data_IF_278310179246
#
_entry.id   IF_278310179246
#
_cell.length_a   1.000
_cell.length_b   1.000
_cell.length_c   1.000
_cell.angle_alpha   90.00
_cell.angle_beta   90.00
_cell.angle_gamma   90.00
#
_symmetry.space_group_name_H-M   'P 1'
#
loop_
_entity.id
_entity.type
_entity.pdbx_description
1 polymer ?
#
# COMPACT_ATOMS: atom_id res chain seq x y z
N UNK A 1 -62.61 -35.20 -37.65
CA UNK A 1 -63.71 -34.38 -37.77
C UNK A 1 -63.80 -33.26 -36.87
N UNK A 2 -63.23 -31.77 -37.33
CA UNK A 2 -63.22 -31.07 -38.38
C UNK A 2 -64.64 -30.40 -37.97
N UNK A 3 -64.62 -28.62 -38.68
CA UNK A 3 -63.70 -28.10 -39.00
C UNK A 3 -63.78 -26.82 -37.65
N UNK A 4 -63.74 -25.60 -38.16
CA UNK A 4 -62.21 -24.72 -38.90
C UNK A 4 -61.85 -23.86 -37.85
N UNK A 5 -60.85 -23.09 -37.99
CA UNK A 5 -60.51 -22.33 -39.24
C UNK A 5 -61.04 -21.06 -39.09
N UNK A 6 -60.91 -19.69 -39.07
CA UNK A 6 -59.13 -18.99 -39.91
C UNK A 6 -58.60 -17.74 -39.40
N UNK A 7 -57.56 -17.70 -39.37
CA UNK A 7 -56.88 -15.98 -39.91
C UNK A 7 -57.16 -14.64 -38.85
N UNK A 8 -56.30 -14.11 -37.93
CA UNK A 8 -55.11 -14.01 -38.86
C UNK A 8 -54.10 -12.87 -38.09
N UNK A 9 -52.61 -12.76 -38.08
CA UNK A 9 -52.01 -11.49 -36.90
C UNK A 9 -50.84 -11.84 -36.24
N UNK A 10 -49.40 -11.85 -36.97
CA UNK A 10 -48.22 -12.17 -36.49
C UNK A 10 -47.70 -10.55 -35.68
N UNK A 11 -47.52 -10.89 -34.09
CA UNK A 11 -46.71 -9.80 -33.55
C UNK A 11 -45.80 -10.38 -32.80
N UNK A 12 -44.26 -10.71 -33.56
CA UNK A 12 -43.18 -10.94 -32.50
C UNK A 12 -42.71 -9.77 -32.07
N UNK A 13 -43.23 -9.10 -30.78
CA UNK A 13 -42.71 -8.44 -30.03
C UNK A 13 -40.97 -9.25 -29.46
N UNK A 14 -40.22 -9.18 -30.07
CA UNK A 14 -38.75 -9.16 -29.80
C UNK A 14 -38.26 -8.18 -28.51
N UNK A 15 -38.08 -8.89 -27.69
CA UNK A 15 -37.45 -8.25 -26.30
C UNK A 15 -36.23 -7.35 -26.74
N UNK A 16 -36.11 -6.31 -26.17
CA UNK A 16 -35.13 -5.87 -26.60
C UNK A 16 -33.45 -6.67 -26.28
N UNK A 17 -32.66 -7.18 -26.46
CA UNK A 17 -31.30 -7.19 -26.04
C UNK A 17 -30.86 -6.81 -25.08
N UNK A 18 -30.62 -5.01 -25.13
CA UNK A 18 -30.21 -4.17 -24.52
C UNK A 18 -30.75 -4.45 -23.14
N UNK A 19 -31.96 -4.80 -22.82
CA UNK A 19 -32.37 -4.82 -21.12
C UNK A 19 -31.27 -5.90 -20.17
N UNK A 20 -30.46 -7.07 -21.07
CA UNK A 20 -30.03 -7.89 -20.01
C UNK A 20 -28.19 -7.18 -19.64
N UNK A 21 -27.93 -5.97 -20.08
CA UNK A 21 -26.44 -5.63 -19.83
C UNK A 21 -26.70 -4.20 -18.69
N UNK A 22 -27.70 -4.18 -18.45
CA UNK A 22 -27.96 -3.78 -16.95
C UNK A 22 -27.60 -4.09 -16.33
N UNK A 23 -26.43 -5.50 -15.75
CA UNK A 23 -26.42 -6.52 -15.03
C UNK A 23 -25.25 -5.80 -14.14
N UNK A 24 -25.51 -6.00 -12.91
CA UNK A 24 -25.08 -5.97 -11.22
C UNK A 24 -23.45 -5.64 -11.75
N UNK A 25 -23.23 -3.99 -11.76
CA UNK A 25 -22.08 -3.44 -11.67
C UNK A 25 -21.65 -3.61 -10.27
N UNK A 26 -20.02 -4.14 -10.11
CA UNK A 26 -19.55 -3.97 -9.26
C UNK A 26 -18.81 -2.73 -8.74
N UNK A 27 -19.35 -2.27 -7.05
CA UNK A 27 -18.23 -1.34 -7.58
C UNK A 27 -17.19 -0.61 -8.03
N UNK A 28 -16.08 -2.15 -7.76
CA UNK A 28 -14.82 -2.22 -8.49
C UNK A 28 -14.84 -2.29 -9.58
N UNK A 29 -15.67 -2.75 -10.63
CA UNK A 29 -15.60 -3.19 -12.07
C UNK A 29 -16.10 -2.22 -13.02
N UNK A 30 -16.72 -0.94 -12.44
CA UNK A 30 -16.75 -0.12 -13.40
C UNK A 30 -16.12 0.26 -14.13
N UNK A 31 -16.35 0.80 -15.21
CA UNK A 31 -15.10 2.00 -16.48
C UNK A 31 -15.99 3.20 -15.78
N UNK A 32 -14.68 3.60 -14.56
CA UNK A 32 -15.08 4.91 -13.99
C UNK A 32 -15.16 6.37 -14.99
N UNK A 33 -15.86 7.11 -15.11
CA UNK A 33 -16.18 8.02 -15.36
C UNK A 33 -14.92 9.35 -14.77
N UNK A 34 -14.96 10.33 -14.55
CA UNK A 34 -14.31 11.59 -14.33
C UNK A 34 -14.41 11.51 -12.79
N UNK A 35 -13.18 11.28 -11.72
CA UNK A 35 -12.59 10.66 -10.12
C UNK A 35 -13.96 11.91 -9.42
N UNK A 36 -14.03 13.46 -9.62
CA UNK A 36 -15.61 14.02 -9.64
C UNK A 36 -16.74 13.48 -9.94
N UNK A 37 -17.15 12.61 -10.65
CA UNK A 37 -18.74 12.55 -10.47
C UNK A 37 -19.43 11.14 -9.29
N UNK A 38 -17.75 11.25 -8.56
CA UNK A 38 -18.02 10.47 -7.43
C UNK A 38 -18.26 10.97 -6.20
N UNK A 39 -17.69 12.12 -5.79
CA UNK A 39 -17.25 12.77 -4.57
C UNK A 39 -16.72 14.67 -4.99
N UNK A 40 -17.36 15.64 -4.41
CA UNK A 40 -17.51 16.91 -4.41
C UNK A 40 -15.64 17.26 -3.92
N UNK A 41 -15.39 17.75 -5.45
CA UNK A 41 -13.31 18.09 -4.93
C UNK A 41 -12.34 16.83 -4.63
N UNK A 42 -12.52 15.68 -4.75
CA UNK A 42 -11.95 15.01 -4.32
C UNK A 42 -10.69 14.51 -5.08
N UNK A 43 -10.59 14.84 -6.67
CA UNK A 43 -9.60 14.87 -6.72
C UNK A 43 -8.47 16.12 -6.45
N UNK A 44 -9.19 17.29 -5.73
CA UNK A 44 -8.03 18.65 -5.16
C UNK A 44 -7.95 17.68 -4.03
N UNK A 45 -8.70 17.32 -2.70
CA UNK A 45 -7.95 16.32 -1.68
C UNK A 45 -6.75 15.00 -2.18
N UNK A 46 -6.83 14.39 -3.15
CA UNK A 46 -6.29 13.44 -3.59
C UNK A 46 -4.75 14.26 -4.21
N UNK A 47 -4.65 15.38 -4.68
CA UNK A 47 -3.52 15.84 -5.04
C UNK A 47 -2.73 16.80 -3.66
N UNK A 48 -3.67 17.12 -3.00
CA UNK A 48 -3.21 17.62 -1.91
C UNK A 48 -2.56 16.67 -0.87
N UNK A 49 -3.09 15.20 -1.10
CA UNK A 49 -2.79 14.22 -0.25
C UNK A 49 -1.34 13.85 -1.22
N UNK A 50 -1.04 13.62 -2.29
CA UNK A 50 0.19 13.17 -3.00
C UNK A 50 1.31 14.21 -2.82
N UNK A 51 1.18 15.71 -1.99
CA UNK A 51 1.77 16.44 -1.85
C UNK A 51 2.23 16.39 -0.74
N UNK A 52 2.03 15.78 0.12
CA UNK A 52 2.06 15.44 1.69
C UNK A 52 1.50 17.29 2.73
N UNK A 53 0.55 17.74 1.88
CA UNK A 53 -0.49 19.08 2.56
C UNK A 53 -1.20 18.91 3.37
N UNK A 54 -0.84 18.00 4.18
CA UNK A 54 -2.22 17.18 5.23
C UNK A 54 -2.64 18.82 6.09
N UNK A 55 -2.14 19.75 6.56
CA UNK A 55 -2.87 20.68 7.13
C UNK A 55 -3.34 21.24 6.06
N UNK A 56 -3.63 21.54 4.79
CA UNK A 56 -4.67 22.19 3.92
C UNK A 56 -5.31 21.44 3.58
N UNK A 57 -5.43 19.83 3.72
CA UNK A 57 -6.66 19.21 3.50
C UNK A 57 -7.76 19.35 5.03
N UNK A 58 -7.12 19.25 6.09
CA UNK A 58 -7.45 19.41 7.18
C UNK A 58 -8.87 20.95 6.91
N UNK A 59 -7.83 22.29 6.77
CA UNK A 59 -8.56 23.12 6.08
C UNK A 59 -9.29 23.36 5.22
N UNK A 60 -9.49 22.26 4.20
CA UNK A 60 -10.34 22.04 2.93
C UNK A 60 -11.58 21.75 3.56
N UNK A 61 -11.57 20.48 4.31
CA UNK A 61 -12.58 19.36 4.87
C UNK A 61 -13.13 20.45 6.21
N UNK A 62 -12.87 21.31 6.77
CA UNK A 62 -13.19 22.24 8.01
C UNK A 62 -14.12 23.03 6.88
N UNK A 63 -14.05 23.52 5.78
CA UNK A 63 -14.48 24.50 5.07
C UNK A 63 -15.84 23.81 4.54
N UNK A 64 -15.45 22.95 3.77
CA UNK A 64 -16.71 21.71 3.26
C UNK A 64 -17.63 21.42 4.23
N UNK A 65 -17.23 21.27 5.32
CA UNK A 65 -17.82 20.74 6.31
C UNK A 65 -18.76 21.85 7.11
N UNK A 66 -18.41 23.18 7.17
CA UNK A 66 -19.02 24.83 7.56
C UNK A 66 -19.90 25.05 6.47
N UNK A 67 -19.89 24.94 5.16
CA UNK A 67 -20.71 25.16 4.26
C UNK A 67 -21.52 24.43 3.64
N UNK A 68 -21.85 23.33 4.68
CA UNK A 68 -22.63 21.92 4.57
C UNK A 68 -22.65 21.60 3.05
N UNK A 69 -21.39 21.40 2.14
CA UNK A 69 -21.43 21.07 0.49
C UNK A 69 -21.33 19.96 0.53
N UNK A 70 -21.32 18.84 1.87
CA UNK A 70 -21.82 17.28 1.44
C UNK A 70 -23.12 17.04 1.64
N UNK A 71 -23.72 16.34 0.95
CA UNK A 71 -24.93 15.75 0.54
C UNK A 71 -25.14 14.51 0.53
N UNK A 72 -24.64 14.00 -0.08
CA UNK A 72 -24.44 12.37 0.15
C UNK A 72 -23.88 11.66 1.16
N UNK A 73 -24.47 10.22 1.98
CA UNK A 73 -23.69 9.60 3.16
C UNK A 73 -22.23 9.27 2.49
N UNK A 74 -22.01 9.04 1.21
CA UNK A 74 -20.44 8.50 1.22
C UNK A 74 -19.66 9.60 1.01
N UNK A 75 -19.96 10.31 0.50
CA UNK A 75 -19.10 11.59 0.25
C UNK A 75 -18.60 12.44 1.91
N UNK A 76 -19.05 12.06 2.86
CA UNK A 76 -19.37 12.60 4.41
C UNK A 76 -17.93 11.29 4.87
N UNK A 77 -18.08 10.26 4.14
CA UNK A 77 -17.70 9.16 4.67
C UNK A 77 -15.88 9.09 3.72
N UNK A 78 -16.20 9.56 2.47
CA UNK A 78 -14.85 10.00 1.84
C UNK A 78 -14.13 11.01 2.33
N UNK A 79 -15.03 12.48 2.92
CA UNK A 79 -14.28 13.24 3.34
C UNK A 79 -13.61 13.06 4.74
N UNK A 80 -14.34 12.00 5.89
CA UNK A 80 -13.80 11.40 7.17
C UNK A 80 -12.65 10.80 6.80
N UNK A 81 -12.56 9.72 6.07
CA UNK A 81 -11.13 8.85 5.89
C UNK A 81 -10.31 10.18 5.21
N UNK A 82 -10.22 11.41 4.65
CA UNK A 82 -8.97 11.87 4.26
C UNK A 82 -8.81 12.88 5.62
N UNK A 83 -9.40 13.03 6.51
CA UNK A 83 -9.64 13.80 7.66
C UNK A 83 -8.87 13.43 8.51
N UNK A 84 -9.22 11.71 8.78
CA UNK A 84 -8.78 11.13 9.92
C UNK A 84 -7.53 10.78 9.37
N UNK A 85 -6.77 10.09 8.26
CA UNK A 85 -5.68 9.65 7.57
C UNK A 85 -4.53 11.41 7.29
N UNK A 86 -4.94 12.69 7.36
CA UNK A 86 -4.52 13.87 7.60
C UNK A 86 -3.80 13.78 9.04
N UNK A 87 -4.81 13.82 10.23
CA UNK A 87 -5.01 13.80 11.22
C UNK A 87 -3.80 13.10 12.16
N UNK A 88 -3.86 11.58 11.49
CA UNK A 88 -2.80 10.59 11.90
C UNK A 88 -1.26 11.20 11.13
N UNK A 89 -1.25 11.65 9.70
CA UNK A 89 -0.01 12.06 9.28
C UNK A 89 0.62 13.29 9.99
N UNK A 90 -0.28 13.74 10.66
CA UNK A 90 0.02 15.22 11.75
C UNK A 90 0.34 14.36 12.76
N UNK A 91 0.43 13.37 13.15
CA UNK A 91 0.65 12.54 14.68
C UNK A 91 -0.39 13.17 15.19
N UNK A 92 -1.08 13.23 15.45
CA UNK A 92 -2.88 13.71 15.85
C UNK A 92 -3.48 13.04 16.53
N UNK A 93 -3.15 11.58 17.13
CA UNK A 93 -3.79 10.41 16.96
C UNK A 93 -5.11 10.10 17.65
N UNK A 94 -5.23 11.30 18.96
CA UNK A 94 -6.18 11.52 20.10
C UNK A 94 -7.19 11.96 19.09
N UNK A 95 -7.26 13.20 18.20
CA UNK A 95 -8.48 13.86 16.99
C UNK A 95 -8.57 12.71 16.29
N UNK A 96 -7.76 12.19 15.97
CA UNK A 96 -7.95 10.82 14.88
C UNK A 96 -9.13 9.99 15.03
N UNK A 97 -8.66 9.30 16.25
CA UNK A 97 -9.87 8.99 17.53
C UNK A 97 -11.32 9.18 17.30
N UNK A 98 -10.73 10.41 18.12
CA UNK A 98 -11.87 10.89 18.34
C UNK A 98 -13.16 11.39 16.90
N UNK A 99 -12.85 11.48 15.51
CA UNK A 99 -13.34 11.39 14.61
C UNK A 99 -13.97 9.94 14.13
N UNK A 100 -13.32 8.88 14.54
CA UNK A 100 -13.30 7.84 14.37
C UNK A 100 -14.36 7.01 14.89
N UNK A 101 -14.16 7.71 16.33
CA UNK A 101 -15.42 7.10 17.49
C UNK A 101 -17.18 7.84 17.28
N UNK A 102 -16.88 8.78 16.40
CA UNK A 102 -17.95 9.31 15.85
C UNK A 102 -18.98 7.76 14.86
N UNK A 103 -18.15 7.02 14.56
CA UNK A 103 -19.28 6.01 13.26
C UNK A 103 -19.44 4.92 14.18
N UNK A 104 -20.31 4.14 13.84
CA UNK A 104 -20.86 2.61 14.17
C UNK A 104 -20.36 2.23 13.81
N UNK A 105 -20.55 0.50 14.00
CA UNK A 105 -20.03 -0.57 12.93
C UNK A 105 -20.05 -0.82 11.71
N UNK A 106 -19.37 -0.68 11.01
CA UNK A 106 -18.47 -0.31 9.08
C UNK A 106 -20.06 -1.42 8.46
N UNK A 107 -20.58 -2.69 9.39
CA UNK A 107 -21.49 -3.32 8.35
C UNK A 107 -23.01 -2.78 9.13
N UNK A 108 -23.36 -1.63 9.76
CA UNK A 108 -24.58 -0.96 9.78
C UNK A 108 -25.24 -0.92 8.48
N UNK A 109 -26.53 -0.75 8.59
CA UNK A 109 -27.55 -0.65 7.49
C UNK A 109 -27.05 1.15 6.46
N UNK A 110 -26.83 1.79 7.55
CA UNK A 110 -26.70 3.14 6.96
C UNK A 110 -25.63 3.45 6.38
N UNK A 111 -24.50 2.59 6.52
CA UNK A 111 -23.66 2.76 5.44
C UNK A 111 -23.56 1.43 4.12
N UNK A 112 -24.60 1.27 3.39
CA UNK A 112 -25.02 0.58 2.66
C UNK A 112 -26.16 0.98 1.78
N UNK A 113 -25.32 0.57 0.15
CA UNK A 113 -25.99 1.93 -0.97
C UNK A 113 -27.78 1.78 -0.97
N UNK A 114 -27.78 0.40 -0.57
CA UNK A 114 -29.35 0.02 -1.16
C UNK A 114 -30.45 0.29 0.17
N UNK A 115 -30.01 1.39 1.36
CA UNK A 115 -31.03 2.02 2.23
C UNK A 115 -31.25 3.62 1.49
N UNK A 116 -30.48 4.03 1.04
CA UNK A 116 -30.87 5.12 0.08
C UNK A 116 -31.43 5.04 -1.55
N UNK A 117 -32.55 4.09 -1.97
CA UNK A 117 -32.77 4.09 -2.99
C UNK A 117 -32.79 5.55 -4.02
N UNK A 118 -33.25 6.55 -3.17
CA UNK A 118 -33.68 7.87 -4.30
C UNK A 118 -32.13 8.38 -4.19
N UNK A 119 -31.36 8.18 -3.71
CA UNK A 119 -29.62 8.72 -4.24
C UNK A 119 -28.30 7.08 -4.95
N UNK A 120 -29.12 6.22 -4.59
CA UNK A 120 -28.06 5.60 -5.70
C UNK A 120 -29.34 4.20 -6.34
N UNK A 121 -30.08 4.65 -7.47
CA UNK A 121 -30.80 3.80 -8.03
C UNK A 121 -29.51 2.63 -8.82
N UNK A 122 -30.25 1.31 -8.55
CA UNK A 122 -29.70 0.13 -8.71
C UNK A 122 -27.72 -0.16 -8.29
N UNK A 123 -27.87 0.80 -7.08
CA UNK A 123 -26.70 0.32 -6.12
C UNK A 123 -26.56 -0.68 -5.14
N UNK A 124 -25.68 -1.25 -4.58
CA UNK A 124 -25.85 -2.47 -3.20
C UNK A 124 -24.24 -2.12 -3.24
N UNK A 125 -24.66 -2.77 -1.65
CA UNK A 125 -23.15 -3.11 -0.85
C UNK A 125 -22.24 -1.98 0.07
N UNK A 126 -21.54 -2.04 0.83
CA UNK A 126 -20.73 -0.76 1.42
C UNK A 126 -20.35 0.60 0.96
N UNK A 127 -20.67 1.52 1.40
CA UNK A 127 -20.16 2.92 0.88
C UNK A 127 -18.85 3.15 1.76
N UNK A 128 -18.60 2.37 2.96
CA UNK A 128 -17.13 2.92 3.74
C UNK A 128 -16.18 2.19 3.40
N UNK A 129 -15.05 3.34 3.06
CA UNK A 129 -14.07 3.40 2.02
C UNK A 129 -12.69 2.11 2.69
N UNK A 130 -12.17 1.21 2.03
CA UNK A 130 -11.87 0.44 2.30
C UNK A 130 -10.17 1.17 3.62
N UNK A 131 -9.67 2.04 2.87
CA UNK A 131 -8.91 2.64 3.35
C UNK A 131 -9.41 3.21 4.80
N UNK A 132 -11.09 4.02 4.98
CA UNK A 132 -10.88 3.88 6.44
C UNK A 132 -11.20 2.59 7.29
N UNK A 133 -11.23 1.57 7.07
CA UNK A 133 -11.66 0.13 7.68
C UNK A 133 -9.91 0.00 8.36
N UNK A 134 -9.25 0.70 7.12
CA UNK A 134 -7.86 -0.15 7.92
C UNK A 134 -7.33 0.87 8.90
N UNK A 135 -7.58 2.56 8.61
CA UNK A 135 -7.42 3.16 9.08
C UNK A 135 -7.68 2.94 11.15
N UNK A 136 -8.64 2.33 10.86
CA UNK A 136 -9.64 2.31 12.12
C UNK A 136 -9.20 0.61 12.60
N UNK A 137 -8.15 -0.07 12.36
CA UNK A 137 -7.39 -1.30 12.73
C UNK A 137 -6.56 -0.88 13.08
N UNK A 138 -5.30 0.22 12.58
CA UNK A 138 -4.25 0.81 11.97
C UNK A 138 -3.91 1.68 13.47
N UNK A 139 -5.25 2.58 13.62
CA UNK A 139 -4.64 3.74 14.64
C UNK A 139 -4.67 3.23 16.34
N UNK A 140 -5.26 2.58 16.73
CA UNK A 140 -5.09 1.91 18.33
C UNK A 140 -3.67 1.60 18.11
N UNK A 141 -3.36 1.08 17.60
CA UNK A 141 -1.46 1.03 17.71
C UNK A 141 -0.74 2.35 17.81
N UNK A 142 -0.71 3.26 17.43
CA UNK A 142 -0.28 4.62 17.49
C UNK A 142 -0.85 5.23 18.83
N UNK A 143 -1.85 4.85 19.62
CA UNK A 143 -2.52 5.02 21.21
C UNK A 143 -1.63 4.24 21.90
N UNK A 144 -0.98 3.34 21.47
CA UNK A 144 -0.55 2.05 22.66
C UNK A 144 -1.46 0.55 22.28
N UNK A 145 -2.08 1.11 21.82
CA UNK A 145 -3.37 -0.47 22.07
C UNK A 145 -3.09 -1.40 21.30
N UNK A 146 -1.95 -2.36 21.15
CA UNK A 146 -1.62 -3.10 20.52
C UNK A 146 -2.70 -4.30 20.12
N UNK A 147 -3.25 -4.81 21.43
CA UNK A 147 -4.52 -5.67 21.12
C UNK A 147 -5.10 -5.51 20.47
N UNK A 148 -5.96 -4.27 20.62
CA UNK A 148 -7.16 -4.14 19.24
C UNK A 148 -6.87 -3.98 18.18
N UNK A 149 -5.15 -3.43 17.94
CA UNK A 149 -4.90 -3.40 16.14
C UNK A 149 -4.68 -4.55 15.65
N UNK A 150 -4.45 -5.73 16.55
CA UNK A 150 -4.31 -6.61 15.73
C UNK A 150 -5.52 -7.55 15.66
N UNK A 151 -6.32 -7.51 16.85
CA UNK A 151 -8.12 -8.08 16.63
C UNK A 151 -8.28 -7.35 15.54
N UNK A 152 -8.35 -6.04 15.44
CA UNK A 152 -9.59 -5.40 14.46
C UNK A 152 -8.46 -5.63 12.75
N UNK A 153 -7.22 -5.55 13.17
CA UNK A 153 -6.91 -6.24 11.97
C UNK A 153 -7.01 -7.91 11.38
N UNK A 154 -7.09 -8.70 12.13
CA UNK A 154 -7.32 -10.09 11.89
C UNK A 154 -9.24 -10.19 11.05
N UNK A 155 -9.69 -9.68 11.87
CA UNK A 155 -11.16 -9.24 11.84
C UNK A 155 -10.98 -8.76 10.21
N UNK A 156 -10.44 -7.34 9.63
CA UNK A 156 -10.39 -7.25 8.30
C UNK A 156 -9.87 -8.50 8.02
N UNK A 157 -8.79 -9.14 7.93
CA UNK A 157 -8.60 -9.64 7.28
C UNK A 157 -9.41 -11.03 6.38
N UNK A 158 -10.73 -11.21 7.82
CA UNK A 158 -11.22 -12.31 7.79
C UNK A 158 -12.40 -11.81 6.75
N UNK A 159 -12.89 -10.77 7.30
CA UNK A 159 -13.62 -9.80 5.62
C UNK A 159 -13.14 -9.67 4.54
N UNK A 160 -11.90 -9.62 4.16
CA UNK A 160 -11.71 -9.16 3.28
C UNK A 160 -11.06 -11.16 2.65
N UNK A 161 -11.09 -11.76 3.07
CA UNK A 161 -11.11 -13.02 2.54
C UNK A 161 -12.46 -13.60 2.21
N UNK A 162 -13.30 -13.56 2.75
CA UNK A 162 -14.62 -13.67 2.86
C UNK A 162 -15.38 -12.85 1.27
N UNK A 163 -14.98 -11.94 1.45
CA UNK A 163 -15.10 -11.25 0.08
C UNK A 163 -14.95 -11.32 -1.27
N UNK A 164 -13.09 -12.20 -1.14
CA UNK A 164 -12.25 -12.61 -1.70
C UNK A 164 -13.05 -13.84 -2.82
N UNK A 165 -14.04 -14.71 -1.27
CA UNK A 165 -14.38 -15.96 -1.72
C UNK A 165 -15.39 -15.99 -2.64
N UNK A 166 -16.51 -15.06 -2.47
CA UNK A 166 -17.69 -14.79 -2.83
C UNK A 166 -16.97 -14.10 -4.32
N UNK A 167 -16.43 -13.14 -4.02
CA UNK A 167 -15.99 -12.36 -5.85
C UNK A 167 -15.29 -13.80 -6.68
N UNK A 168 -14.69 -14.87 -6.38
CA UNK A 168 -14.32 -15.95 -6.83
C UNK A 168 -15.17 -16.84 -7.59
N UNK A 169 -16.38 -16.91 -6.50
CA UNK A 169 -17.46 -17.45 -7.03
C UNK A 169 -18.25 -17.21 -8.10
N UNK A 170 -18.48 -15.72 -8.20
CA UNK A 170 -19.06 -15.03 -9.29
C UNK A 170 -18.56 -14.70 -10.32
N UNK A 171 -17.10 -14.98 -10.36
CA UNK A 171 -16.30 -14.88 -11.40
C UNK A 171 -16.11 -13.43 -11.96
N UNK A 172 -15.56 -12.13 -11.06
CA UNK A 172 -15.54 -11.09 -11.76
C UNK A 172 -13.73 -10.81 -11.31
N UNK A 173 -13.37 -11.29 -12.47
CA UNK A 173 -11.88 -10.83 -12.04
C UNK A 173 -11.20 -9.95 -11.56
N UNK A 174 -11.79 -8.62 -12.34
CA UNK A 174 -11.44 -7.58 -12.02
C UNK A 174 -11.29 -7.01 -10.68
N UNK A 175 -12.57 -7.41 -9.91
CA UNK A 175 -12.90 -7.68 -8.25
C UNK A 175 -12.02 -8.43 -7.45
N UNK A 176 -11.68 -9.60 -8.26
CA UNK A 176 -11.14 -10.96 -7.38
C UNK A 176 -9.63 -10.10 -7.12
N UNK A 177 -8.87 -9.36 -8.16
CA UNK A 177 -7.75 -9.02 -8.08
C UNK A 177 -7.54 -8.09 -7.09
N UNK A 178 -8.65 -7.04 -7.13
CA UNK A 178 -8.37 -6.12 -6.32
C UNK A 178 -8.72 -6.48 -5.05
N UNK A 179 -9.26 -7.38 -4.50
CA UNK A 179 -9.89 -8.10 -3.35
C UNK A 179 -8.44 -8.71 -2.97
N UNK A 180 -7.42 -9.46 -3.84
CA UNK A 180 -6.44 -10.26 -3.69
C UNK A 180 -5.09 -9.06 -3.14
N UNK A 181 -5.00 -7.84 -3.99
CA UNK A 181 -4.44 -6.79 -3.18
C UNK A 181 -5.10 -6.39 -2.42
N UNK A 182 -6.03 -6.70 -1.65
CA UNK A 182 -6.56 -6.08 -0.41
C UNK A 182 -5.76 -7.15 1.04
N UNK A 183 -6.04 -8.47 0.18
CA UNK A 183 -5.65 -9.70 0.97
C UNK A 183 -4.05 -9.59 1.70
N UNK A 184 -3.21 -9.15 0.42
CA UNK A 184 -1.81 -8.86 0.72
C UNK A 184 -1.63 -7.30 1.38
N UNK A 185 -2.20 -6.72 1.19
CA UNK A 185 -1.98 -5.72 1.95
C UNK A 185 -2.38 -5.74 3.63
N UNK A 186 -3.19 -6.23 3.69
CA UNK A 186 -3.91 -6.28 5.30
C UNK A 186 -2.81 -7.37 5.97
N UNK A 187 -2.31 -8.63 5.01
CA UNK A 187 -1.71 -9.62 5.40
C UNK A 187 -0.09 -8.70 6.00
N UNK A 188 0.61 -7.85 4.56
CA UNK A 188 1.84 -7.27 5.09
C UNK A 188 1.25 -6.34 6.77
N UNK A 189 0.68 -5.62 6.51
CA UNK A 189 0.34 -4.85 7.77
C UNK A 189 0.43 -5.54 9.15
N UNK A 190 -0.58 -6.69 9.52
CA UNK A 190 -0.42 -8.02 10.11
C UNK A 190 0.97 -8.38 10.49
N UNK A 191 1.61 -8.64 9.40
CA UNK A 191 3.21 -8.96 9.42
C UNK A 191 4.11 -8.22 9.98
N UNK A 192 3.66 -6.77 9.52
CA UNK A 192 4.81 -5.53 10.21
C UNK A 192 4.09 -5.29 11.62
N UNK A 193 3.52 -5.70 12.10
CA UNK A 193 3.24 -5.51 13.55
C UNK A 193 3.79 -6.66 14.52
N UNK A 194 3.97 -7.93 14.12
CA UNK A 194 4.61 -9.29 13.94
C UNK A 194 6.00 -8.99 13.99
N UNK A 195 6.36 -8.37 12.99
CA UNK A 195 7.69 -8.45 13.00
C UNK A 195 8.71 -7.23 13.56
N UNK A 196 7.77 -6.10 13.90
CA UNK A 196 8.52 -4.87 14.75
C UNK A 196 8.50 -5.47 16.78
N UNK A 197 7.55 -7.10 16.45
CA UNK A 197 7.14 -7.00 18.06
C UNK A 197 8.51 -8.96 17.73
N UNK A 198 9.63 -9.17 16.77
CA UNK A 198 10.18 -9.99 16.47
C UNK A 198 9.39 -11.54 16.78
N UNK A 199 8.23 -11.43 16.18
CA UNK A 199 7.21 -12.65 16.57
C UNK A 199 7.71 -13.33 15.07
N UNK A 200 8.76 -13.96 14.34
CA UNK A 200 9.29 -14.49 13.01
C UNK A 200 8.30 -15.42 12.77
N UNK A 201 8.01 -16.32 13.97
CA UNK A 201 6.97 -17.48 13.58
C UNK A 201 5.46 -17.03 12.95
N UNK A 202 5.18 -16.47 13.41
CA UNK A 202 3.66 -15.74 13.02
C UNK A 202 3.83 -15.18 11.61
N UNK A 203 5.07 -14.15 10.88
CA UNK A 203 5.30 -13.84 10.37
C UNK A 203 5.31 -13.95 8.99
N UNK A 204 6.52 -15.15 9.31
CA UNK A 204 6.83 -16.46 8.04
C UNK A 204 5.73 -17.64 7.35
N UNK A 205 4.60 -17.75 9.12
CA UNK A 205 3.56 -18.45 8.08
C UNK A 205 2.73 -17.81 7.11
N UNK A 206 2.44 -16.46 7.73
CA UNK A 206 1.28 -15.49 6.57
C UNK A 206 1.75 -15.37 5.74
N UNK A 207 3.36 -15.10 5.60
CA UNK A 207 4.03 -14.45 3.97
C UNK A 207 3.99 -15.94 3.60
N UNK A 208 4.88 -17.13 4.05
CA UNK A 208 4.23 -18.27 2.96
C UNK A 208 2.80 -18.52 2.71
N UNK A 209 1.89 -18.56 3.23
CA UNK A 209 0.37 -18.48 3.13
C UNK A 209 0.11 -17.60 1.70
N UNK A 210 0.32 -16.36 1.69
CA UNK A 210 0.24 -15.55 0.73
C UNK A 210 1.06 -15.48 -0.33
N UNK A 211 2.31 -16.20 -0.32
CA UNK A 211 3.51 -16.76 -1.46
C UNK A 211 2.42 -18.06 -2.45
N UNK A 212 2.46 -19.02 -1.37
CA UNK A 212 1.68 -20.20 -2.00
C UNK A 212 0.34 -20.10 -2.66
N UNK A 213 -0.06 -18.90 -2.33
CA UNK A 213 -0.97 -18.30 -3.42
C UNK A 213 -0.77 -17.73 -4.55
N UNK A 214 0.22 -17.12 -4.34
CA UNK A 214 0.85 -16.12 -5.94
C UNK A 214 2.03 -16.19 -5.94
N UNK A 215 2.62 -17.33 -6.95
CA UNK A 215 4.38 -17.57 -6.63
C UNK A 215 4.92 -16.50 -7.44
N UNK A 216 3.71 -15.90 -8.72
CA UNK A 216 4.32 -15.15 -9.43
C UNK A 216 4.93 -13.60 -9.08
N UNK A 217 4.57 -13.24 -7.81
CA UNK A 217 4.70 -11.75 -7.60
C UNK A 217 6.20 -11.70 -6.56
N UNK A 218 7.17 -11.04 -7.13
CA UNK A 218 8.43 -11.12 -7.05
C UNK A 218 8.71 -10.20 -5.82
N UNK A 219 7.61 -9.52 -5.34
CA UNK A 219 7.77 -8.32 -4.59
C UNK A 219 7.60 -9.17 -2.97
N UNK A 220 6.36 -10.17 -3.14
CA UNK A 220 6.47 -10.82 -1.07
C UNK A 220 7.66 -12.55 -1.44
N UNK A 221 8.07 -12.61 -2.91
CA UNK A 221 9.28 -13.35 -2.51
C UNK A 221 9.94 -12.73 -1.98
N UNK A 222 10.49 -11.17 -2.30
CA UNK A 222 11.58 -10.63 -1.65
C UNK A 222 11.56 -10.39 0.07
N UNK A 223 10.34 -10.04 0.17
CA UNK A 223 9.81 -9.81 1.48
C UNK A 223 9.74 -11.23 2.49
N UNK A 224 9.52 -12.51 1.75
CA UNK A 224 9.72 -13.37 2.29
C UNK A 224 11.03 -13.69 2.62
N UNK A 225 12.29 -13.55 1.71
CA UNK A 225 13.48 -13.99 1.66
C UNK A 225 14.25 -12.43 2.27
N UNK A 226 13.65 -11.36 2.63
CA UNK A 226 14.46 -10.22 3.78
C UNK A 226 13.76 -10.68 5.25
N UNK A 227 12.61 -11.30 5.78
CA UNK A 227 12.23 -11.64 6.87
C UNK A 227 13.18 -12.77 7.43
N UNK A 228 13.36 -13.64 6.84
CA UNK A 228 14.54 -15.00 6.83
C UNK A 228 15.83 -14.93 6.84
N UNK A 229 16.14 -13.20 6.25
CA UNK A 229 17.45 -13.01 6.83
C UNK A 229 16.93 -12.65 8.47
N UNK A 230 16.60 -11.85 8.35
CA UNK A 230 16.27 -10.98 9.99
C UNK A 230 16.03 -12.00 10.83
N UNK A 231 15.59 -13.32 10.57
CA UNK A 231 15.67 -14.36 11.97
C UNK A 231 16.90 -15.32 11.50
N UNK A 232 17.30 -15.23 10.43
CA UNK A 232 18.57 -16.24 10.55
C UNK A 232 18.48 -17.28 9.84
N UNK A 233 17.67 -17.62 8.84
CA UNK A 233 17.44 -18.41 7.82
C UNK A 233 18.40 -18.13 6.36
N UNK A 234 19.51 -18.01 6.14
CA UNK A 234 20.57 -17.74 5.28
C UNK A 234 20.45 -18.43 3.94
N UNK A 235 19.76 -19.60 3.78
CA UNK A 235 19.40 -20.75 3.24
C UNK A 235 18.03 -20.49 2.71
N UNK A 236 17.31 -20.37 3.37
CA UNK A 236 15.40 -20.32 3.14
C UNK A 236 15.58 -18.56 2.20
N UNK A 237 16.35 -17.84 2.74
CA UNK A 237 16.37 -16.32 1.84
C UNK A 237 17.16 -16.71 0.38
N UNK A 238 17.99 -17.56 0.58
CA UNK A 238 18.90 -17.80 -0.74
C UNK A 238 18.03 -18.56 -2.11
N UNK A 239 17.42 -19.47 -1.43
CA UNK A 239 16.76 -19.97 -2.06
C UNK A 239 15.23 -18.84 -2.42
N UNK A 240 14.81 -18.11 -1.50
CA UNK A 240 13.85 -17.31 -2.07
C UNK A 240 14.08 -16.18 -3.03
N UNK A 241 15.25 -15.70 -2.72
CA UNK A 241 15.87 -14.79 -3.66
C UNK A 241 16.55 -15.63 -5.25
N UNK A 242 16.69 -16.68 -5.45
CA UNK A 242 16.85 -17.54 -6.35
C UNK A 242 16.04 -17.80 -7.16
N UNK A 243 14.54 -17.82 -6.53
CA UNK A 243 13.41 -18.02 -7.56
C UNK A 243 12.96 -16.91 -8.11
N UNK A 244 13.23 -15.59 -7.47
CA UNK A 244 12.91 -14.43 -8.24
C UNK A 244 13.92 -13.95 -9.19
N UNK A 245 15.13 -14.58 -9.58
CA UNK A 245 16.40 -14.68 -10.40
C UNK A 245 15.53 -15.63 -11.64
N UNK A 246 15.06 -16.82 -11.66
CA UNK A 246 14.21 -17.73 -12.40
C UNK A 246 13.37 -16.95 -12.99
N UNK A 247 12.35 -16.10 -12.06
CA UNK A 247 11.38 -15.98 -12.90
C UNK A 247 11.69 -14.16 -13.87
N UNK A 248 12.97 -13.77 -13.32
CA UNK A 248 13.38 -12.66 -14.25
C UNK A 248 13.67 -13.52 -15.87
N UNK A 249 14.64 -14.57 -15.26
CA UNK A 249 15.01 -15.41 -16.89
C UNK A 249 13.61 -16.00 -17.61
N UNK A 250 12.60 -16.59 -16.75
CA UNK A 250 11.76 -16.91 -17.52
C UNK A 250 10.72 -16.22 -17.83
N UNK A 251 10.93 -14.55 -18.01
CA UNK A 251 9.81 -13.23 -18.29
C UNK A 251 8.42 -13.20 -18.02
N UNK A 252 8.31 -14.30 -16.60
CA UNK A 252 7.29 -14.49 -16.05
C UNK A 252 6.87 -13.73 -15.14
N UNK A 253 7.03 -12.54 -15.27
CA UNK A 253 6.39 -11.29 -13.94
C UNK A 253 5.74 -10.04 -14.13
N UNK A 254 4.75 -9.57 -13.33
CA UNK A 254 3.87 -8.51 -13.63
C UNK A 254 4.69 -6.70 -13.26
N UNK A 255 6.16 -7.02 -13.35
CA UNK A 255 6.78 -5.66 -12.70
C UNK A 255 7.16 -5.51 -14.31
N UNK A 256 7.87 -3.91 -13.92
CA UNK A 256 8.46 -3.53 -14.91
C UNK A 256 9.39 -3.92 -15.32
N UNK A 257 10.58 -4.08 -16.46
CA UNK A 257 11.91 -4.47 -16.45
C UNK A 257 12.81 -4.08 -15.69
N UNK A 258 12.93 -2.70 -15.71
CA UNK A 258 14.09 -1.80 -14.59
C UNK A 258 13.64 -2.32 -13.42
N UNK A 259 12.53 -2.37 -12.82
CA UNK A 259 12.20 -2.76 -11.55
C UNK A 259 12.15 -4.16 -11.13
N UNK A 260 12.24 -4.94 -11.67
CA UNK A 260 12.78 -6.33 -11.64
C UNK A 260 14.27 -7.01 -11.66
N UNK A 261 14.98 -6.14 -12.54
CA UNK A 261 16.31 -6.31 -12.59
C UNK A 261 16.85 -5.80 -10.99
N UNK A 262 16.36 -4.07 -10.61
CA UNK A 262 16.66 -3.68 -9.17
C UNK A 262 16.45 -4.88 -8.55
N UNK A 263 15.34 -5.17 -8.70
CA UNK A 263 14.95 -6.56 -7.84
C UNK A 263 15.77 -7.38 -7.35
N UNK A 264 16.32 -7.78 -8.54
CA UNK A 264 17.04 -8.84 -8.42
C UNK A 264 18.53 -8.52 -7.55
N UNK A 265 18.97 -6.98 -8.11
CA UNK A 265 20.53 -6.70 -7.36
C UNK A 265 19.76 -6.28 -6.06
N UNK A 266 19.28 -5.34 -5.91
CA UNK A 266 19.18 -5.12 -4.56
C UNK A 266 18.66 -6.24 -3.11
N UNK A 267 18.32 -7.36 -3.89
CA UNK A 267 18.30 -9.06 -3.50
C UNK A 267 19.62 -9.50 -3.32
N UNK A 268 20.11 -9.39 -4.31
CA UNK A 268 21.97 -9.91 -4.50
C UNK A 268 22.92 -8.87 -3.39
N UNK A 269 22.73 -7.91 -3.16
CA UNK A 269 23.31 -7.04 -2.35
C UNK A 269 23.02 -7.06 -1.27
N UNK A 270 21.68 -7.54 -0.67
CA UNK A 270 21.47 -7.89 0.99
C UNK A 270 21.91 -9.36 1.14
N UNK A 271 22.18 -9.97 0.09
CA UNK A 271 23.03 -11.43 0.86
C UNK A 271 24.57 -11.09 1.17
N UNK A 272 25.15 -10.52 0.43
CA UNK A 272 26.49 -9.42 0.39
C UNK A 272 27.29 -8.60 1.70
N UNK A 273 25.82 -7.59 1.93
CA UNK A 273 25.72 -6.88 3.09
C UNK A 273 25.65 -8.07 4.31
N UNK A 274 24.44 -9.16 4.59
CA UNK A 274 25.17 -9.68 5.83
C UNK A 274 26.33 -10.62 5.78
N UNK A 275 26.94 -10.89 4.68
CA UNK A 275 27.97 -11.61 4.15
C UNK A 275 29.30 -10.44 5.12
N UNK A 276 29.05 -9.49 4.87
CA UNK A 276 29.58 -8.10 5.24
C UNK A 276 30.80 -7.85 4.11
N UNK A 277 30.35 -8.29 2.92
CA UNK A 277 31.20 -8.26 1.72
C UNK A 277 30.35 -6.62 1.09
N UNK A 278 30.24 -5.86 1.91
CA UNK A 278 30.04 -4.15 1.67
C UNK A 278 30.71 -3.71 -0.01
N UNK A 279 31.87 -3.91 -0.34
CA UNK A 279 32.24 -4.02 -1.73
C UNK A 279 31.02 -4.31 -3.11
N UNK A 280 31.15 -5.53 -2.93
CA UNK A 280 30.22 -6.36 -3.63
C UNK A 280 28.48 -5.72 -3.52
N UNK A 281 28.30 -5.66 -2.49
CA UNK A 281 27.06 -4.75 -1.82
C UNK A 281 26.96 -3.55 -2.39
N UNK A 282 27.69 -2.54 -2.58
CA UNK A 282 27.91 -1.53 -3.28
C UNK A 282 27.67 -1.11 -4.94
N UNK A 283 28.54 -2.37 -5.56
CA UNK A 283 28.40 -2.61 -6.70
C UNK A 283 27.18 -3.00 -7.48
N UNK A 284 26.18 -3.82 -6.91
CA UNK A 284 24.88 -4.63 -6.93
C UNK A 284 23.99 -3.04 -7.01
N UNK A 285 24.47 -2.30 -5.67
CA UNK A 285 23.54 -0.87 -5.56
C UNK A 285 23.94 0.23 -7.23
N UNK A 286 24.86 0.12 -7.19
CA UNK A 286 25.22 1.21 -8.38
C UNK A 286 24.90 0.34 -9.69
N UNK A 287 24.68 -0.76 -10.02
CA UNK A 287 23.99 -1.04 -11.41
C UNK A 287 22.42 -0.84 -10.82
N UNK A 288 21.52 -0.69 -9.64
CA UNK A 288 20.62 -0.15 -9.60
C UNK A 288 20.51 1.47 -9.96
N UNK A 289 21.11 1.93 -9.48
CA UNK A 289 21.06 3.56 -9.81
C UNK A 289 21.59 4.08 -11.08
N UNK A 290 22.80 3.52 -11.73
CA UNK A 290 22.32 3.75 -13.12
C UNK A 290 21.53 3.11 -14.28
N UNK A 291 20.15 1.91 -14.00
CA UNK A 291 19.07 1.65 -14.50
C UNK A 291 18.26 3.07 -13.96
N UNK A 292 18.00 3.31 -13.02
CA UNK A 292 16.79 3.66 -12.23
C UNK A 292 17.47 4.38 -10.98
N UNK A 293 17.63 5.92 -11.26
CA UNK A 293 18.16 6.78 -10.33
C UNK A 293 17.16 7.84 -9.26
N UNK A 294 16.15 6.91 -9.60
CA UNK A 294 14.67 6.89 -8.70
C UNK A 294 14.54 6.07 -7.41
N UNK A 295 15.97 5.08 -7.28
CA UNK A 295 15.55 3.89 -6.69
C UNK A 295 15.68 4.19 -5.01
N UNK A 296 15.26 4.84 -4.64
CA UNK A 296 15.77 5.42 -3.14
C UNK A 296 16.09 4.54 -2.04
N UNK A 297 15.63 2.87 -2.53
CA UNK A 297 16.35 1.85 -1.72
C UNK A 297 17.85 1.84 -1.81
N UNK A 298 17.86 1.45 -3.24
CA UNK A 298 19.74 1.47 -3.85
C UNK A 298 20.45 2.41 -3.63
N UNK A 299 20.16 3.74 -3.87
CA UNK A 299 20.62 4.84 -3.03
C UNK A 299 20.73 5.04 -1.33
N UNK A 300 19.84 4.55 -0.97
CA UNK A 300 20.08 4.73 0.55
C UNK A 300 20.93 3.64 1.23
N UNK A 301 20.72 2.23 0.35
CA UNK A 301 21.83 1.18 1.00
C UNK A 301 23.04 1.10 0.38
N UNK A 302 23.60 1.81 -0.81
CA UNK A 302 24.69 2.34 -0.87
C UNK A 302 25.26 2.77 -0.15
N UNK A 303 24.62 3.95 0.60
CA UNK A 303 25.50 5.03 1.72
C UNK A 303 25.72 4.31 2.61
N UNK A 304 24.41 3.46 3.02
CA UNK A 304 24.90 2.99 3.73
C UNK A 304 25.90 1.61 3.93
N UNK A 305 26.45 1.00 3.13
CA UNK A 305 27.11 0.20 2.88
C UNK A 305 28.75 0.94 3.27
N UNK A 306 28.96 2.32 1.69
CA UNK A 306 30.16 3.28 2.67
C UNK A 306 30.10 3.68 3.48
N UNK A 307 29.20 3.53 4.62
CA UNK A 307 29.42 4.25 5.62
C UNK A 307 29.75 2.79 6.82
N UNK A 308 29.18 1.85 6.65
CA UNK A 308 30.16 0.71 6.87
C UNK A 308 31.53 0.25 6.38
N UNK A 309 31.57 0.61 5.20
CA UNK A 309 33.22 0.31 4.73
C UNK A 309 34.20 1.82 5.42
N UNK A 310 33.22 2.75 6.61
CA UNK A 310 33.83 4.08 6.70
C UNK A 310 34.23 5.53 5.87
N UNK A 311 33.62 4.79 4.70
CA UNK A 311 33.69 6.01 4.03
C UNK A 311 32.34 6.99 3.87
N UNK A 312 32.60 7.68 5.04
CA UNK A 312 31.58 8.86 5.84
C UNK A 312 31.54 9.83 4.52
N UNK A 313 32.65 10.17 3.66
CA UNK A 313 32.80 11.08 2.27
C UNK A 313 31.75 11.15 1.75
N UNK A 314 32.25 9.96 0.87
CA UNK A 314 31.36 9.32 -0.28
C UNK A 314 30.28 8.97 -0.25
N UNK A 315 29.91 8.71 1.26
CA UNK A 315 28.66 7.77 2.02
C UNK A 315 27.48 9.44 1.87
N UNK A 316 27.92 10.66 2.48
CA UNK A 316 27.48 11.68 2.40
C UNK A 316 27.20 12.17 1.07
N UNK A 317 28.14 12.52 -0.19
CA UNK A 317 27.95 12.88 -1.22
C UNK A 317 26.79 12.25 -2.57
N UNK A 318 26.92 10.95 -2.05
CA UNK A 318 25.87 9.79 -2.77
C UNK A 318 24.36 10.48 -2.44
N UNK A 319 23.58 10.70 -0.88
CA UNK A 319 22.92 10.97 -0.28
C UNK A 319 22.54 12.72 -0.91
N UNK A 320 23.13 13.59 -0.71
CA UNK A 320 23.23 15.14 -1.32
C UNK A 320 23.00 15.25 -2.62
N UNK A 321 24.01 14.44 -3.89
CA UNK A 321 23.65 14.35 -5.12
C UNK A 321 22.20 13.52 -5.50
N UNK A 322 21.79 12.69 -4.92
CA UNK A 322 20.34 12.20 -4.81
C UNK A 322 19.47 13.01 -4.62
N UNK A 323 19.43 13.89 -3.11
CA UNK A 323 18.28 15.27 -3.11
C UNK A 323 18.71 16.59 -4.00
N UNK A 324 19.98 16.52 -4.20
CA UNK A 324 19.99 18.02 -5.71
C UNK A 324 19.42 17.28 -6.85
N UNK A 325 19.71 16.41 -7.26
CA UNK A 325 18.84 15.59 -8.43
C UNK A 325 17.35 15.16 -8.32
N UNK A 326 16.81 14.85 -7.07
CA UNK A 326 15.64 14.47 -6.96
C UNK A 326 14.85 15.27 -5.82
N UNK A 327 14.31 16.42 -5.61
CA UNK A 327 13.87 16.58 -4.52
C UNK A 327 12.91 16.04 -3.75
N UNK A 328 12.13 15.21 -4.34
CA UNK A 328 11.31 14.63 -3.74
C UNK A 328 11.56 13.12 -2.84
N UNK A 329 12.74 13.07 -2.51
CA UNK A 329 13.70 12.28 -1.76
C UNK A 329 13.92 12.71 -0.59
N UNK A 330 13.29 14.11 -0.27
CA UNK A 330 13.46 14.65 1.05
C UNK A 330 11.92 14.44 1.74
N UNK A 331 11.28 13.28 1.16
CA UNK A 331 9.97 13.09 1.71
C UNK A 331 9.92 11.72 2.23
N UNK A 332 11.38 10.96 2.16
CA UNK A 332 11.91 9.82 2.54
C UNK A 332 12.70 9.80 3.80
N UNK A 333 11.79 10.04 5.45
CA UNK A 333 12.30 9.86 6.53
C UNK A 333 13.24 9.00 6.62
N UNK A 334 13.92 7.73 6.22
CA UNK A 334 15.28 7.22 6.08
C UNK A 334 16.43 7.69 5.14
N UNK A 335 16.18 8.18 4.13
CA UNK A 335 16.96 9.20 3.32
C UNK A 335 17.86 10.14 4.46
N UNK A 336 16.69 11.05 4.82
CA UNK A 336 16.73 12.36 5.99
C UNK A 336 17.86 12.07 7.12
N UNK A 337 17.17 10.99 7.88
CA UNK A 337 17.64 10.40 8.93
C UNK A 337 19.30 9.95 8.70
N UNK A 338 19.32 9.24 7.59
CA UNK A 338 20.89 8.63 7.33
C UNK A 338 21.46 10.16 7.08
N UNK A 339 21.33 10.55 6.32
CA UNK A 339 22.27 11.82 5.82
C UNK A 339 22.78 12.87 7.33
N UNK A 340 21.28 13.02 8.02
CA UNK A 340 21.87 13.60 9.01
C UNK A 340 22.42 12.66 10.23
N UNK A 341 22.84 11.25 10.25
CA UNK A 341 23.33 10.91 11.26
C UNK A 341 24.77 10.90 10.80
N UNK A 342 24.96 10.59 9.17
CA UNK A 342 26.76 11.03 8.76
C UNK A 342 26.95 12.17 9.17
N UNK A 343 26.03 13.40 8.85
CA UNK A 343 26.50 14.75 8.59
C UNK A 343 27.59 14.53 10.64
N UNK A 344 26.57 14.33 11.45
CA UNK A 344 26.68 14.48 12.79
C UNK A 344 28.07 13.15 13.52
N UNK A 345 28.22 11.97 12.77
CA UNK A 345 29.53 10.93 12.65
C UNK A 345 30.86 12.38 12.24
N UNK A 346 30.54 13.02 11.26
CA UNK A 346 31.98 13.42 10.64
C UNK A 346 32.26 15.05 11.66
N UNK A 347 30.96 15.23 12.04
CA UNK A 347 31.04 16.57 13.33
C UNK A 347 31.88 15.94 14.00
N UNK A 348 31.43 15.38 15.36
CA UNK A 348 32.06 14.55 15.90
C UNK A 348 33.80 13.80 15.82
N UNK A 349 33.68 13.12 14.55
CA UNK A 349 35.29 12.80 14.49
C UNK A 349 35.85 13.97 14.30
N UNK A 350 35.45 15.54 14.19
CA UNK A 350 36.36 16.30 13.72
C UNK A 350 36.71 17.17 15.11
N UNK A 351 35.81 17.18 16.02
CA UNK A 351 36.11 17.26 16.91
C UNK A 351 36.92 16.95 18.14
N UNK A 352 36.68 14.98 18.08
CA UNK A 352 37.51 14.48 18.75
C UNK A 352 39.07 14.45 18.34
N UNK A 353 39.11 14.80 16.45
CA UNK A 353 40.59 14.57 16.21
C UNK A 353 41.10 16.43 16.28
N UNK A 354 40.80 17.47 16.81
CA UNK A 354 41.63 18.41 17.23
C UNK A 354 41.30 18.69 18.79
N UNK A 355 40.60 17.87 19.54
CA UNK A 355 41.17 17.92 20.56
C UNK A 355 42.22 16.77 20.86
N UNK A 356 42.32 15.90 20.31
CA UNK A 356 43.86 14.52 20.19
C UNK A 356 44.51 15.37 19.64
N UNK A 357 44.44 16.74 18.75
CA UNK A 357 45.95 17.48 18.44
C UNK A 357 46.27 18.66 19.57
N UNK A 358 45.50 18.80 20.71
CA UNK A 358 45.62 19.96 22.01
C UNK A 358 46.51 19.16 23.09
N UNK A 359 46.33 17.96 22.71
CA UNK A 359 46.63 17.29 24.05
C UNK A 359 48.13 16.24 23.48
#
# INVERSE_FOLDING_TARGET
MEFENQEHGEENRTLNPDLRNQSISDPLSNQLGSVNDLCFEISSLQDLAFRGSWRSILDKISRSRKLSLLQKPHEHLIYLCYNVLALTKLRKFIEASEELDTLEDFESSQYKYETYPQVYPNRFGSMVPFTLRWIHAELPMRLGNRGETLDRLYLLLDFVREKLRIKELEKFDVSVENWRKREGFVINSISNHHLSNKEFGVCLKLLKDLVNKNESDPLSLSKLGYIQLQFGDLEGSKNSFNLIENLLKDGNYSLDEVKMKNLVNRNKALIYLVGKDYISAVREYDECIERDATDVVAVNNKALCLMYLRDLTDSIKVLESALESIPTFALNETVVLLLMILIRLVLVFKVFNEEARLL
#
